data_IF_724766984553
#
_entry.id   IF_724766984553
#
_cell.length_a   1.000
_cell.length_b   1.000
_cell.length_c   1.000
_cell.angle_alpha   90.00
_cell.angle_beta   90.00
_cell.angle_gamma   90.00
#
_symmetry.space_group_name_H-M   'P 1'
#
loop_
_entity.id
_entity.type
_entity.pdbx_description
1 polymer ?
#
# COMPACT_ATOMS: atom_id res chain seq x y z
N UNK A 1 17.85 13.26 -10.52
CA UNK A 1 16.75 12.46 -10.18
C UNK A 1 15.14 13.05 -10.14
N UNK A 2 14.72 12.46 -10.66
CA UNK A 2 12.78 12.69 -10.66
C UNK A 2 12.79 12.44 -8.73
N UNK A 3 11.94 13.91 -8.77
CA UNK A 3 11.39 13.49 -7.05
C UNK A 3 10.02 12.56 -7.70
N UNK A 4 10.18 12.31 -6.42
CA UNK A 4 8.66 10.99 -6.60
C UNK A 4 7.73 11.62 -5.58
N UNK A 5 6.61 12.23 -6.30
CA UNK A 5 6.20 13.06 -5.54
C UNK A 5 4.99 12.71 -4.68
N UNK A 6 5.11 10.85 -4.82
CA UNK A 6 4.34 10.06 -3.45
C UNK A 6 4.89 9.81 -1.99
N UNK A 7 6.20 10.18 -2.06
CA UNK A 7 7.38 10.22 -0.72
C UNK A 7 6.88 11.39 0.26
N UNK A 8 5.71 12.30 -0.02
CA UNK A 8 5.03 12.70 1.30
C UNK A 8 3.62 12.93 1.61
N UNK A 9 2.88 11.58 1.65
CA UNK A 9 1.37 11.18 1.97
C UNK A 9 1.21 11.70 3.48
N UNK A 10 0.82 13.23 3.41
CA UNK A 10 0.35 13.07 5.37
C UNK A 10 -0.07 12.16 6.23
N UNK A 11 0.40 11.66 7.10
CA UNK A 11 0.43 10.51 7.94
C UNK A 11 -1.21 10.59 8.56
N UNK A 12 -1.97 11.87 8.65
CA UNK A 12 -3.07 11.86 8.55
C UNK A 12 -4.02 11.33 7.50
N UNK A 13 -3.55 11.48 6.25
CA UNK A 13 -4.06 11.26 4.84
C UNK A 13 -3.64 9.53 4.64
N UNK A 14 -2.75 9.06 5.80
CA UNK A 14 -2.42 7.56 5.77
C UNK A 14 -3.46 7.25 6.84
N UNK A 15 -3.55 7.41 7.40
CA UNK A 15 -4.64 6.81 8.86
C UNK A 15 -6.37 6.92 8.01
N UNK A 16 -6.52 7.65 7.66
CA UNK A 16 -8.13 8.18 6.45
C UNK A 16 -8.11 6.86 5.73
N UNK A 17 -6.66 6.89 4.70
CA UNK A 17 -6.69 5.92 3.34
C UNK A 17 -6.61 4.42 4.40
N UNK A 18 -6.42 4.04 5.38
CA UNK A 18 -6.34 2.96 6.28
C UNK A 18 -7.48 2.27 6.76
N UNK A 19 -8.32 3.26 6.97
CA UNK A 19 -10.31 3.62 7.43
C UNK A 19 -10.71 2.87 6.42
N UNK A 20 -10.69 3.37 5.12
CA UNK A 20 -10.95 3.41 3.86
C UNK A 20 -11.01 2.18 2.95
N UNK A 21 -9.87 1.31 3.29
CA UNK A 21 -8.88 0.37 3.12
C UNK A 21 -9.67 -0.82 3.65
N UNK A 22 -9.89 -0.50 4.90
CA UNK A 22 -10.62 -1.59 5.87
C UNK A 22 -11.85 -1.83 5.85
N UNK A 23 -12.68 -0.81 5.56
CA UNK A 23 -13.70 -0.66 4.73
C UNK A 23 -14.12 -1.40 3.46
N UNK A 24 -13.28 -1.03 2.57
CA UNK A 24 -13.57 -1.64 1.33
C UNK A 24 -13.29 -3.43 1.31
N UNK A 25 -12.43 -3.86 2.26
CA UNK A 25 -11.57 -5.24 1.98
C UNK A 25 -13.32 -6.17 3.31
N UNK A 26 -13.72 -5.63 4.13
CA UNK A 26 -14.53 -5.97 4.43
C UNK A 26 -16.10 -5.88 4.20
N UNK A 27 -16.56 -4.76 3.32
CA UNK A 27 -17.64 -4.71 2.74
C UNK A 27 -17.56 -5.59 1.57
N UNK A 28 -16.59 -5.69 0.54
CA UNK A 28 -16.26 -6.85 -0.73
C UNK A 28 -16.12 -8.21 -0.58
N UNK A 29 -15.99 -8.47 1.25
CA UNK A 29 -15.58 -9.70 1.40
C UNK A 29 -13.88 -10.55 0.82
N UNK A 30 -12.49 -9.54 1.03
CA UNK A 30 -12.08 -9.72 0.10
C UNK A 30 -10.45 -10.06 1.40
N UNK A 31 -10.36 -11.12 1.50
CA UNK A 31 -8.95 -11.99 2.17
C UNK A 31 -7.70 -11.39 2.35
N UNK A 32 -7.16 -11.49 1.00
CA UNK A 32 -6.33 -11.10 0.30
C UNK A 32 -5.97 -10.65 -1.16
N UNK A 33 -5.12 -9.15 -0.91
CA UNK A 33 -5.63 -8.53 -1.52
C UNK A 33 -3.70 -8.03 -2.22
N UNK A 34 -3.81 -7.90 -3.48
CA UNK A 34 -2.04 -7.57 -4.51
C UNK A 34 -2.42 -5.51 -4.09
N UNK A 35 -1.26 -5.23 -4.12
CA UNK A 35 -0.78 -3.69 -4.60
C UNK A 35 -1.86 -2.76 -5.53
N UNK A 36 -1.96 -3.47 -6.47
CA UNK A 36 -2.55 -2.85 -8.03
C UNK A 36 -3.71 -3.45 -7.68
N UNK A 37 -4.63 -4.90 -7.51
CA UNK A 37 -6.07 -4.31 -7.26
C UNK A 37 -7.14 -3.24 -5.78
N UNK A 38 -5.97 -2.70 -5.46
CA UNK A 38 -6.41 -1.48 -4.43
C UNK A 38 -6.27 -0.40 -5.11
N UNK A 39 -5.50 -0.35 -6.05
CA UNK A 39 -5.37 1.15 -6.62
C UNK A 39 -6.68 1.47 -7.46
N UNK A 40 -7.48 1.02 -8.05
CA UNK A 40 -8.93 1.43 -8.67
C UNK A 40 -9.52 1.94 -7.77
N UNK A 41 -10.07 1.60 -6.37
CA UNK A 41 -10.81 2.07 -5.24
C UNK A 41 -10.39 3.20 -4.80
N UNK A 42 -9.01 2.94 -4.48
CA UNK A 42 -7.81 4.29 -3.68
C UNK A 42 -7.71 5.77 -4.88
N UNK A 43 -7.52 5.47 -6.07
CA UNK A 43 -7.72 6.65 -7.34
C UNK A 43 -9.56 7.00 -7.57
N UNK A 44 -10.37 6.10 -6.82
CA UNK A 44 -11.70 6.84 -6.82
C UNK A 44 -11.75 7.56 -5.42
N UNK A 45 -10.78 6.81 -4.82
CA UNK A 45 -11.51 7.72 -3.22
C UNK A 45 -10.40 9.12 -3.21
N UNK A 46 -9.48 9.35 -4.05
CA UNK A 46 -9.05 10.50 -4.70
C UNK A 46 -7.49 10.52 -3.56
N UNK A 47 -7.17 9.37 -3.12
CA UNK A 47 -5.76 8.79 -3.00
C UNK A 47 -4.48 9.03 -3.48
N UNK A 48 -4.70 8.51 -4.98
CA UNK A 48 -3.64 8.90 -5.62
C UNK A 48 -4.61 9.43 -7.14
N UNK A 49 -3.59 10.19 -8.07
CA UNK A 49 -4.10 11.13 -9.15
C UNK A 49 -4.14 9.68 -10.87
N UNK A 50 -3.73 8.71 -10.62
CA UNK A 50 -3.42 7.42 -11.36
C UNK A 50 -2.82 6.54 -10.63
N UNK A 51 -2.66 5.09 -11.59
CA UNK A 51 -2.03 4.04 -11.23
C UNK A 51 -0.52 4.16 -12.12
N UNK A 52 0.42 3.48 -11.91
CA UNK A 52 1.75 3.46 -12.78
C UNK A 52 2.32 2.29 -11.82
N UNK A 53 2.86 1.77 -13.13
CA UNK A 53 3.58 0.35 -13.38
C UNK A 53 2.85 -0.65 -12.29
N UNK A 54 1.43 -0.77 -12.31
CA UNK A 54 0.71 -1.83 -11.66
C UNK A 54 1.03 -1.69 -9.52
N UNK A 55 0.49 -0.36 -9.33
CA UNK A 55 0.74 -0.30 -7.70
C UNK A 55 1.65 0.50 -7.49
N UNK A 56 2.76 0.75 -8.23
CA UNK A 56 3.65 1.39 -7.95
C UNK A 56 3.98 2.67 -6.86
N UNK A 57 2.41 3.55 -6.98
CA UNK A 57 2.45 4.89 -5.93
C UNK A 57 1.83 4.04 -5.09
N UNK A 58 1.32 3.18 -4.16
CA UNK A 58 0.57 3.05 -3.05
C UNK A 58 2.00 2.13 -2.66
N UNK A 59 2.92 1.28 -3.56
CA UNK A 59 4.12 0.66 -2.80
C UNK A 59 5.07 1.33 -2.21
N UNK A 60 5.14 2.30 -2.64
CA UNK A 60 6.27 3.79 -2.50
C UNK A 60 5.60 4.29 -0.71
N UNK A 61 4.20 4.22 -0.62
CA UNK A 61 4.05 4.25 0.33
C UNK A 61 4.44 3.78 1.73
N UNK A 62 3.50 2.07 1.02
CA UNK A 62 3.92 1.11 1.84
C UNK A 62 5.85 1.20 2.29
N UNK A 63 6.10 1.44 1.50
CA UNK A 63 7.85 1.14 1.13
C UNK A 63 8.60 2.41 2.54
N UNK A 64 7.66 3.55 2.27
CA UNK A 64 8.28 4.56 2.91
C UNK A 64 7.99 4.25 4.56
N UNK A 65 6.19 4.37 4.40
CA UNK A 65 5.91 3.98 5.95
C UNK A 65 7.13 2.52 7.11
N UNK A 66 7.39 1.82 5.92
CA UNK A 66 8.25 0.30 6.48
C UNK A 66 9.36 0.34 6.74
N UNK A 67 10.14 1.46 6.30
CA UNK A 67 11.67 1.89 6.28
C UNK A 67 11.61 2.82 7.47
N UNK A 68 10.39 3.76 7.61
CA UNK A 68 10.18 4.69 8.98
C UNK A 68 9.47 3.95 10.06
N UNK A 69 9.19 2.60 10.64
CA UNK A 69 8.86 1.49 11.08
C UNK A 69 7.35 2.41 11.45
N UNK A 70 6.94 2.75 10.55
CA UNK A 70 5.43 2.88 10.20
C UNK A 70 4.14 2.56 9.85
N UNK A 71 4.58 1.09 9.61
CA UNK A 71 3.67 0.60 8.82
C UNK A 71 2.40 -0.34 10.10
N UNK A 72 2.14 0.06 11.27
CA UNK A 72 1.40 0.17 11.93
C UNK A 72 0.05 0.97 11.58
N UNK A 73 0.38 2.18 11.28
CA UNK A 73 -0.61 2.87 10.28
C UNK A 73 -1.23 2.63 9.26
N UNK A 74 -1.12 1.32 8.71
CA UNK A 74 -2.04 0.12 7.60
C UNK A 74 -1.80 -1.02 8.37
N UNK A 75 -2.60 -1.29 9.22
CA UNK A 75 -2.61 -2.76 10.15
C UNK A 75 -2.98 -3.67 8.74
N UNK A 76 -3.70 -3.24 7.47
CA UNK A 76 -4.21 -4.14 6.66
C UNK A 76 -2.92 -4.77 6.28
N UNK A 77 -2.17 -3.74 5.66
CA UNK A 77 -1.03 -4.07 4.73
C UNK A 77 0.28 -5.13 5.21
N UNK A 78 0.51 -5.99 4.63
CA UNK A 78 1.75 -6.98 4.95
C UNK A 78 2.41 -7.24 3.82
N UNK A 79 4.43 -7.17 4.13
CA UNK A 79 5.05 -7.43 3.53
C UNK A 79 5.46 -8.82 3.09
N UNK A 80 5.55 -9.55 2.27
CA UNK A 80 5.90 -10.66 1.62
C UNK A 80 7.51 -10.75 0.93
N UNK A 81 8.31 -11.21 1.43
CA UNK A 81 9.75 -11.01 1.17
C UNK A 81 10.36 -11.88 0.71
N UNK A 82 10.75 -12.05 -0.52
CA UNK A 82 11.48 -13.09 -1.72
C UNK A 82 12.92 -12.81 -1.58
N UNK A 83 13.53 -13.88 -0.83
CA UNK A 83 14.98 -13.59 -1.25
C UNK A 83 15.16 -14.50 -2.20
N UNK A 84 16.45 -14.49 -3.47
CA UNK A 84 16.90 -14.97 -4.36
C UNK A 84 18.23 -15.00 -4.17
N UNK A 85 18.79 -16.19 -3.84
CA UNK A 85 20.40 -16.01 -3.94
C UNK A 85 20.58 -15.40 -5.17
N UNK A 86 21.61 -14.20 -4.89
CA UNK A 86 22.61 -13.47 -5.46
C UNK A 86 21.47 -12.60 -6.19
N UNK A 87 20.65 -12.14 -5.73
CA UNK A 87 19.92 -11.15 -6.05
C UNK A 87 19.09 -10.11 -5.21
N UNK A 88 18.80 -8.75 -5.13
CA UNK A 88 18.43 -8.15 -4.16
C UNK A 88 16.74 -8.56 -3.44
N UNK A 89 16.81 -8.72 -1.95
CA UNK A 89 15.45 -9.20 -1.82
C UNK A 89 14.06 -8.15 -2.47
N UNK A 90 13.14 -8.40 -3.13
CA UNK A 90 12.00 -7.84 -3.39
C UNK A 90 10.86 -8.09 -2.40
N UNK A 91 9.91 -7.53 -2.46
CA UNK A 91 9.21 -6.89 -1.28
C UNK A 91 7.62 -7.15 -2.04
N UNK A 92 6.40 -7.81 -1.63
CA UNK A 92 5.73 -8.20 -2.41
C UNK A 92 4.29 -7.35 -1.08
N UNK A 93 4.03 -6.65 -1.38
CA UNK A 93 2.37 -6.63 -0.67
C UNK A 93 1.34 -7.13 -0.84
N UNK A 94 0.47 -7.21 0.33
CA UNK A 94 -0.41 -7.77 -0.21
C UNK A 94 -1.66 -6.85 1.22
N UNK A 95 -2.82 -6.99 1.23
CA UNK A 95 -3.97 -6.09 2.15
C UNK A 95 -4.91 -7.44 2.45
N UNK A 96 -5.32 -7.52 3.70
CA UNK A 96 -5.91 -8.27 4.49
C UNK A 96 -6.64 -7.41 5.40
N UNK A 97 -8.12 -7.79 5.41
CA UNK A 97 -8.69 -7.47 6.73
C UNK A 97 -8.43 -7.65 7.72
N UNK A 98 -8.12 -6.74 9.20
CA UNK A 98 -8.25 -6.75 10.53
C UNK A 98 -8.95 -6.83 11.25
N UNK A 99 -8.99 -8.20 11.95
CA UNK A 99 -9.93 -8.84 12.92
C UNK A 99 -9.99 -7.90 14.07
#
# INVERSE_FOLDING_TARGET
MKNNDYIKIDREIVKKMSEDIQAYLVENNLERVKTWKMMPFLIEKGYFPHDRKKGYPLRQVLNDLNKSNELHLIPQAAPEFLEVENKKTSIYWYFSPVK
#
